data_IF_140786734800
#
_entry.id   IF_140786734800
#
_cell.length_a   1.000
_cell.length_b   1.000
_cell.length_c   1.000
_cell.angle_alpha   90.00
_cell.angle_beta   90.00
_cell.angle_gamma   90.00
#
_symmetry.space_group_name_H-M   'P 1'
#
loop_
_entity.id
_entity.type
_entity.pdbx_description
1 polymer ?
#
# COMPACT_ATOMS: atom_id res chain seq x y z
N UNK A 1 -10.87 -30.35 -13.32
CA UNK A 1 -11.46 -29.14 -13.89
C UNK A 1 -11.69 -27.87 -12.44
N UNK A 2 -12.46 -28.44 -11.13
CA UNK A 2 -12.43 -27.34 -10.54
C UNK A 2 -11.16 -26.54 -10.14
N UNK A 3 -9.91 -27.67 -9.65
CA UNK A 3 -8.75 -27.08 -9.42
C UNK A 3 -8.29 -26.03 -10.47
N UNK A 4 -8.19 -26.09 -12.05
CA UNK A 4 -7.74 -25.49 -12.87
C UNK A 4 -8.70 -24.27 -12.72
N UNK A 5 -9.88 -23.78 -12.99
CA UNK A 5 -10.71 -22.98 -12.32
C UNK A 5 -10.41 -21.70 -11.49
N UNK A 6 -10.33 -22.79 -10.30
CA UNK A 6 -9.66 -21.77 -8.85
C UNK A 6 -8.05 -21.06 -9.36
N UNK A 7 -7.41 -22.08 -9.87
CA UNK A 7 -5.81 -21.33 -10.61
C UNK A 7 -5.74 -20.50 -11.56
N UNK A 8 -6.78 -20.54 -12.39
CA UNK A 8 -7.30 -19.41 -13.47
C UNK A 8 -7.99 -18.45 -12.64
N UNK A 9 -8.59 -18.14 -11.83
CA UNK A 9 -9.02 -16.85 -10.77
C UNK A 9 -8.22 -16.53 -10.42
N UNK A 10 -7.31 -17.07 -9.24
CA UNK A 10 -5.86 -16.87 -8.99
C UNK A 10 -4.73 -16.32 -9.92
N UNK A 11 -4.42 -16.49 -11.02
CA UNK A 11 -3.96 -15.78 -11.79
C UNK A 11 -4.48 -14.40 -11.90
N UNK A 12 -5.95 -14.60 -12.16
CA UNK A 12 -6.65 -13.17 -12.31
C UNK A 12 -6.13 -12.18 -11.50
N UNK A 13 -6.61 -12.73 -9.98
CA UNK A 13 -6.53 -11.89 -9.09
C UNK A 13 -4.67 -11.23 -8.13
N UNK A 14 -3.80 -12.30 -9.27
CA UNK A 14 -2.37 -11.53 -8.75
C UNK A 14 -2.24 -10.62 -10.30
N UNK A 15 -2.73 -10.82 -10.88
CA UNK A 15 -3.01 -9.69 -12.13
C UNK A 15 -3.59 -8.53 -11.71
N UNK A 16 -4.31 -8.24 -10.93
CA UNK A 16 -4.81 -7.35 -10.65
C UNK A 16 -4.50 -6.73 -9.47
N UNK A 17 -3.93 -7.01 -8.36
CA UNK A 17 -3.03 -7.06 -7.68
C UNK A 17 -1.54 -6.67 -8.13
N UNK A 18 -1.05 -6.79 -9.24
CA UNK A 18 -0.07 -6.66 -9.76
C UNK A 18 0.73 -5.52 -9.64
N UNK A 19 -0.18 -4.86 -10.65
CA UNK A 19 0.45 -2.86 -11.06
C UNK A 19 0.95 -2.66 -9.58
N UNK A 20 0.01 -2.32 -8.29
CA UNK A 20 0.36 -2.18 -7.51
C UNK A 20 1.52 -2.56 -6.21
N UNK A 21 1.58 -3.89 -5.83
CA UNK A 21 2.16 -4.37 -5.95
C UNK A 21 4.22 -4.41 -6.02
N UNK A 22 4.27 -4.45 -7.54
CA UNK A 22 5.60 -3.83 -8.07
C UNK A 22 5.69 -2.60 -7.80
N UNK A 23 5.43 -1.57 -7.99
CA UNK A 23 5.47 -0.07 -7.96
C UNK A 23 6.59 0.19 -6.71
N UNK A 24 5.75 -0.27 -5.50
CA UNK A 24 6.56 -0.23 -3.72
C UNK A 24 7.99 -0.56 -3.87
N UNK A 25 8.17 -1.81 -4.77
CA UNK A 25 9.84 -2.09 -4.37
C UNK A 25 10.86 -1.31 -5.48
N UNK A 26 9.91 -1.08 -6.47
CA UNK A 26 10.24 -0.02 -7.75
C UNK A 26 10.85 1.42 -7.19
N UNK A 27 10.07 2.22 -6.69
CA UNK A 27 10.09 3.71 -6.11
C UNK A 27 10.98 2.98 -4.51
N UNK A 28 11.28 1.89 -3.67
CA UNK A 28 12.00 2.31 -2.71
C UNK A 28 13.79 1.55 -2.73
N UNK A 29 13.58 1.22 -4.10
CA UNK A 29 15.23 0.59 -4.61
C UNK A 29 15.12 -0.92 -3.91
N UNK A 30 14.09 -1.57 -3.29
CA UNK A 30 13.81 -2.77 -2.98
C UNK A 30 13.80 -3.98 -4.29
N UNK A 31 14.02 -5.13 -4.26
CA UNK A 31 13.97 -6.48 -5.28
C UNK A 31 12.28 -6.25 -5.64
N UNK A 32 11.71 -6.18 -6.52
CA UNK A 32 10.46 -6.39 -7.05
C UNK A 32 10.07 -7.74 -7.01
N UNK A 33 11.47 -9.11 -7.03
CA UNK A 33 11.14 -10.28 -6.42
C UNK A 33 10.66 -10.82 -5.24
N UNK A 34 10.95 -10.05 -4.34
CA UNK A 34 11.24 -9.72 -2.77
C UNK A 34 9.70 -9.40 -2.53
N UNK A 35 8.83 -8.71 -3.04
CA UNK A 35 7.60 -8.25 -3.26
C UNK A 35 6.53 -9.22 -3.21
N UNK A 36 6.98 -9.75 -4.10
CA UNK A 36 6.24 -11.07 -4.64
C UNK A 36 6.21 -12.10 -4.11
N UNK A 37 7.55 -12.58 -3.39
CA UNK A 37 7.82 -13.86 -2.37
C UNK A 37 6.73 -13.36 -1.10
N UNK A 38 7.17 -11.94 -0.58
CA UNK A 38 6.51 -11.42 1.00
C UNK A 38 5.24 -11.61 0.65
N UNK A 39 4.44 -11.17 -0.53
CA UNK A 39 2.96 -11.15 -0.83
C UNK A 39 2.65 -12.34 -0.86
N UNK A 40 2.83 -13.47 -1.48
CA UNK A 40 2.90 -14.72 -1.40
C UNK A 40 2.99 -15.58 -0.29
N UNK A 41 3.70 -15.92 0.23
CA UNK A 41 4.16 -15.94 1.55
C UNK A 41 3.08 -15.54 2.94
N UNK A 42 3.43 -13.98 2.58
CA UNK A 42 2.48 -13.73 3.35
C UNK A 42 1.12 -13.90 3.63
N UNK A 43 0.35 -13.56 2.29
CA UNK A 43 -0.95 -14.15 2.14
C UNK A 43 -1.22 -15.83 2.84
N UNK A 44 -0.39 -16.52 1.95
CA UNK A 44 -0.58 -18.00 3.10
C UNK A 44 -0.43 -17.79 4.49
N UNK A 45 0.66 -17.54 5.03
CA UNK A 45 0.65 -17.34 6.84
C UNK A 45 -0.58 -16.67 6.85
N UNK A 46 -1.73 -15.65 6.29
CA UNK A 46 -2.60 -14.99 6.43
C UNK A 46 -3.59 -16.06 6.56
N UNK A 47 -3.77 -16.32 5.43
CA UNK A 47 -5.02 -17.99 5.05
C UNK A 47 -4.54 -19.06 6.65
N UNK A 48 -3.59 -19.34 6.87
CA UNK A 48 -2.96 -20.23 8.10
C UNK A 48 -3.63 -19.41 9.32
N UNK A 49 -3.60 -18.31 9.36
CA UNK A 49 -4.34 -17.61 11.08
C UNK A 49 -5.50 -17.73 10.85
N UNK A 50 -5.99 -17.32 9.48
CA UNK A 50 -7.51 -17.07 9.26
C UNK A 50 -8.39 -18.08 9.03
N UNK A 51 -7.37 -19.60 9.16
CA UNK A 51 -8.10 -20.93 8.75
C UNK A 51 -9.15 -20.91 7.14
N UNK A 52 -8.22 -20.21 6.55
CA UNK A 52 -8.96 -20.16 4.69
C UNK A 52 -9.99 -19.66 4.64
N UNK A 53 -10.72 -18.73 5.79
CA UNK A 53 -12.04 -17.95 6.07
C UNK A 53 -12.11 -17.01 5.58
N UNK A 54 -11.32 -16.20 5.12
CA UNK A 54 -11.15 -14.52 4.13
C UNK A 54 -10.84 -14.82 3.25
N UNK A 55 -11.20 -14.28 2.44
CA UNK A 55 -10.80 -13.79 0.86
C UNK A 55 -9.94 -12.81 0.41
N UNK A 56 -8.89 -12.44 1.14
CA UNK A 56 -8.00 -11.48 1.05
C UNK A 56 -6.38 -11.43 0.35
N UNK A 57 -6.24 -11.02 -0.39
CA UNK A 57 -4.24 -11.58 -0.90
C UNK A 57 -3.56 -10.25 -0.21
N UNK A 58 -2.50 -10.58 0.36
CA UNK A 58 -1.85 -9.29 0.77
C UNK A 58 -0.96 -8.69 -0.29
N UNK A 59 -0.35 -7.32 -0.46
CA UNK A 59 0.63 -6.97 -1.26
C UNK A 59 1.48 -6.17 -0.91
N UNK A 60 2.23 -5.39 -1.46
CA UNK A 60 3.04 -4.13 -0.94
C UNK A 60 2.60 -3.00 -0.27
N UNK A 61 2.58 -2.48 0.88
CA UNK A 61 2.03 -1.16 1.45
C UNK A 61 2.53 -0.06 0.52
N UNK A 62 1.94 1.11 0.50
CA UNK A 62 2.15 2.03 0.10
C UNK A 62 2.70 3.18 0.98
N UNK A 63 1.68 2.45 2.86
CA UNK A 63 2.15 3.60 3.73
C UNK A 63 3.49 4.31 4.01
N UNK A 64 4.43 2.64 3.67
CA UNK A 64 6.28 2.43 3.90
C UNK A 64 6.77 3.21 2.90
N UNK A 65 6.48 3.65 1.93
CA UNK A 65 7.38 4.28 1.09
C UNK A 65 7.93 5.37 1.40
N UNK A 66 7.56 6.39 1.60
CA UNK A 66 8.32 7.28 2.09
C UNK A 66 9.32 7.40 3.28
N UNK A 67 8.67 5.98 4.69
CA UNK A 67 9.28 5.44 5.88
C UNK A 67 10.61 4.71 4.88
N UNK A 68 10.72 3.50 3.84
CA UNK A 68 11.33 2.86 3.31
C UNK A 68 12.62 3.80 3.09
N UNK A 69 12.34 4.78 2.14
CA UNK A 69 13.04 5.96 1.31
C UNK A 69 14.05 6.68 2.44
N UNK A 70 13.28 7.24 3.41
CA UNK A 70 14.41 7.71 4.50
C UNK A 70 15.05 6.39 5.29
N UNK A 71 14.47 5.88 5.83
CA UNK A 71 15.52 4.74 6.32
C UNK A 71 16.29 3.72 5.87
N UNK A 72 16.76 3.86 4.25
CA UNK A 72 17.49 3.44 3.64
C UNK A 72 18.98 4.37 3.49
N UNK A 73 18.45 5.59 3.00
CA UNK A 73 19.15 6.53 3.18
C UNK A 73 20.26 7.08 4.26
N UNK A 74 19.00 7.26 5.80
CA UNK A 74 19.86 7.26 7.11
C UNK A 74 20.65 5.96 8.00
N UNK A 75 19.95 5.07 7.38
CA UNK A 75 20.81 3.62 7.97
C UNK A 75 21.14 2.37 7.31
N UNK A 76 20.79 2.77 5.95
CA UNK A 76 20.84 1.43 5.14
C UNK A 76 20.10 0.77 5.30
N UNK A 77 20.04 -0.88 3.83
CA UNK A 77 18.89 -1.32 3.56
C UNK A 77 18.83 -2.47 4.92
N UNK A 78 19.73 -2.76 5.19
CA UNK A 78 19.98 -4.32 6.45
C UNK A 78 19.38 -4.12 7.49
N UNK A 79 19.36 -2.55 7.96
CA UNK A 79 18.46 -1.93 9.03
C UNK A 79 17.72 -1.75 8.93
N UNK A 80 16.87 -1.11 7.95
CA UNK A 80 15.75 -1.02 7.31
C UNK A 80 15.04 -1.98 7.10
N UNK A 81 15.28 -3.34 6.98
CA UNK A 81 14.53 -4.38 6.80
C UNK A 81 14.39 -5.51 8.15
N UNK A 82 14.69 -4.60 9.68
CA UNK A 82 15.04 -4.78 10.79
C UNK A 82 13.60 -4.18 11.29
N UNK A 83 13.38 -2.72 10.64
CA UNK A 83 12.55 -2.11 11.11
C UNK A 83 11.39 -2.14 10.37
N UNK A 84 11.29 -2.74 9.14
CA UNK A 84 10.23 -3.44 8.90
C UNK A 84 9.55 -4.63 9.33
N UNK A 85 10.47 -5.50 10.08
CA UNK A 85 10.18 -6.28 10.39
C UNK A 85 9.28 -6.20 11.95
N UNK A 86 10.11 -5.45 12.78
CA UNK A 86 9.34 -4.56 13.85
C UNK A 86 7.91 -4.15 14.10
N UNK A 87 7.58 -3.44 12.75
CA UNK A 87 6.39 -2.91 12.32
C UNK A 87 5.37 -3.67 12.32
N UNK A 88 5.47 -5.08 11.84
CA UNK A 88 4.93 -5.56 12.28
C UNK A 88 4.58 -6.57 13.89
N UNK A 89 5.30 -6.27 14.42
CA UNK A 89 4.59 -6.24 16.19
C UNK A 89 3.41 -4.86 16.48
N UNK A 90 3.42 -4.01 15.42
CA UNK A 90 2.11 -3.09 15.97
C UNK A 90 0.96 -3.90 15.80
N UNK A 91 0.56 -4.70 14.30
CA UNK A 91 -0.71 -4.81 14.42
C UNK A 91 -0.76 -6.25 15.26
N UNK A 92 0.09 -7.17 16.03
CA UNK A 92 -0.02 -7.60 17.44
C UNK A 92 -0.62 -6.49 18.25
N UNK A 93 -0.49 -5.53 18.54
CA UNK A 93 -0.88 -4.39 19.54
C UNK A 93 -2.43 -4.21 19.09
N UNK A 94 -2.07 -3.71 17.96
CA UNK A 94 -3.96 -3.64 17.74
C UNK A 94 -4.79 -5.02 17.96
N UNK A 95 -4.59 -5.72 17.67
CA UNK A 95 -5.10 -7.60 17.84
C UNK A 95 -5.19 -7.62 18.95
N UNK A 96 -4.52 -7.42 20.03
CA UNK A 96 -4.43 -7.14 21.56
C UNK A 96 -5.38 -6.43 21.96
N UNK A 97 -5.12 -5.60 21.80
CA UNK A 97 -6.23 -3.98 21.65
C UNK A 97 -7.99 -4.32 21.69
N UNK A 98 -7.64 -5.19 20.21
CA UNK A 98 -9.49 -5.95 19.86
C UNK A 98 -9.99 -6.55 20.94
N UNK A 99 -9.10 -7.62 21.48
CA UNK A 99 -9.21 -8.62 21.54
C UNK A 99 -9.90 -8.40 23.06
N UNK A 100 -8.88 -7.51 23.84
CA UNK A 100 -9.55 -7.30 25.30
C UNK A 100 -10.37 -5.94 25.36
N UNK A 101 -10.68 -4.90 24.40
CA UNK A 101 -11.41 -3.95 24.67
C UNK A 101 -12.69 -3.72 23.43
N UNK A 102 -12.42 -4.59 22.78
CA UNK A 102 -13.61 -4.48 21.25
C UNK A 102 -12.57 -3.49 20.27
N UNK A 103 -13.60 -3.41 19.03
CA UNK A 103 -13.77 -2.75 18.04
C UNK A 103 -13.63 -0.77 18.53
N UNK A 104 -14.68 -0.92 19.67
CA UNK A 104 -14.83 0.23 20.37
C UNK A 104 -13.63 1.24 20.54
N UNK A 105 -13.06 0.63 20.98
CA UNK A 105 -11.71 0.99 21.74
C UNK A 105 -11.04 1.61 20.37
N UNK A 106 -11.12 0.73 19.19
CA UNK A 106 -9.87 1.11 18.31
C UNK A 106 -10.26 2.62 17.32
N UNK A 107 -11.68 2.25 17.38
CA UNK A 107 -12.62 3.36 16.62
C UNK A 107 -12.56 4.50 17.78
N UNK A 108 -12.63 4.82 19.09
CA UNK A 108 -12.57 5.90 19.82
C UNK A 108 -10.66 6.83 19.70
N UNK A 109 -9.99 5.64 19.11
CA UNK A 109 -8.59 6.16 19.30
C UNK A 109 -8.71 6.36 17.95
N UNK A 110 -9.34 6.14 17.12
CA UNK A 110 -8.58 6.04 15.20
C UNK A 110 -10.09 6.03 14.33
N UNK A 111 -10.87 7.44 15.13
CA UNK A 111 -11.78 7.78 14.14
C UNK A 111 -12.07 8.22 12.86
N UNK A 112 -12.43 8.83 12.21
CA UNK A 112 -12.59 9.08 10.68
C UNK A 112 -11.53 10.28 10.43
N UNK A 113 -11.96 11.20 11.16
CA UNK A 113 -11.16 12.36 10.95
C UNK A 113 -9.78 12.07 11.17
N UNK A 114 -9.12 11.19 12.05
CA UNK A 114 -7.89 10.91 12.20
C UNK A 114 -7.45 10.23 11.68
N UNK A 115 -8.34 9.07 10.55
CA UNK A 115 -7.71 7.64 9.62
C UNK A 115 -7.65 8.86 8.23
N UNK A 116 -8.82 9.28 7.70
CA UNK A 116 -8.82 10.15 6.54
C UNK A 116 -7.62 10.87 6.27
N UNK A 117 -7.52 12.07 6.92
CA UNK A 117 -6.16 13.07 6.55
C UNK A 117 -4.66 11.80 6.48
N UNK A 118 -4.36 11.29 7.69
CA UNK A 118 -3.36 10.49 7.25
C UNK A 118 -3.46 9.07 6.10
N UNK A 119 -4.94 8.45 5.43
CA UNK A 119 -5.00 8.30 4.21
C UNK A 119 -4.11 9.06 3.18
N UNK A 120 -4.77 10.56 3.40
CA UNK A 120 -4.45 11.24 2.24
C UNK A 120 -3.09 11.80 2.27
N UNK A 121 -2.34 11.95 3.48
CA UNK A 121 -1.02 11.74 3.32
C UNK A 121 -0.46 10.55 2.45
N UNK A 122 -0.94 9.28 2.47
CA UNK A 122 -0.16 8.54 2.11
C UNK A 122 0.43 8.48 0.52
N UNK A 123 -1.00 9.05 0.03
CA UNK A 123 -1.00 9.53 -1.46
C UNK A 123 -0.26 10.64 -1.80
N UNK A 124 -0.49 11.66 -1.16
CA UNK A 124 0.68 13.16 -1.07
C UNK A 124 1.76 13.19 -1.19
N UNK A 125 2.07 12.22 0.35
CA UNK A 125 3.52 12.28 0.37
C UNK A 125 4.73 11.95 -0.24
N UNK A 126 3.84 10.79 -1.32
CA UNK A 126 4.99 10.34 -2.49
C UNK A 126 4.17 10.90 -3.82
N UNK A 127 3.48 12.24 -3.86
CA UNK A 127 3.37 12.36 -5.13
C UNK A 127 4.09 13.65 -5.92
N UNK A 128 5.25 13.82 -4.99
CA UNK A 128 6.44 14.95 -5.92
C UNK A 128 7.08 13.96 -6.05
N UNK A 129 7.55 12.39 -5.92
CA UNK A 129 7.76 11.40 -6.61
C UNK A 129 7.70 11.48 -7.66
N UNK A 130 6.52 11.16 -7.95
CA UNK A 130 6.20 10.43 -8.90
C UNK A 130 5.61 12.03 -10.25
N UNK A 131 5.56 12.90 -9.72
CA UNK A 131 5.81 13.80 -10.65
C UNK A 131 7.12 14.33 -11.12
N UNK A 132 8.71 13.98 -10.68
CA UNK A 132 9.52 13.90 -10.72
C UNK A 132 9.45 12.90 -11.59
N UNK A 133 9.37 11.36 -11.28
CA UNK A 133 9.72 10.46 -12.55
C UNK A 133 8.50 10.28 -13.92
N UNK A 134 7.79 11.21 -13.77
CA UNK A 134 6.55 11.24 -14.69
C UNK A 134 7.97 12.63 -16.14
N UNK A 135 8.11 13.07 -15.41
CA UNK A 135 9.77 14.29 -15.61
C UNK A 135 10.61 13.88 -16.39
N UNK A 136 10.68 12.77 -15.89
CA UNK A 136 12.19 11.72 -15.75
C UNK A 136 13.44 12.21 -14.95
N UNK A 137 12.75 12.50 -13.81
CA UNK A 137 13.72 12.57 -12.65
C UNK A 137 13.63 11.37 -11.65
N UNK A 138 14.93 11.05 -11.19
CA UNK A 138 15.47 10.32 -10.18
C UNK A 138 15.93 11.56 -8.77
N UNK A 139 15.26 11.02 -7.56
CA UNK A 139 16.36 12.12 -6.97
C UNK A 139 16.74 13.68 -7.38
N UNK A 140 15.96 14.22 -7.95
CA UNK A 140 16.19 15.95 -8.73
C UNK A 140 17.12 15.34 -9.40
N UNK A 141 17.72 14.71 -10.44
CA UNK A 141 18.49 14.53 -11.51
C UNK A 141 17.71 14.09 -12.29
N UNK A 142 17.83 14.65 -13.63
CA UNK A 142 17.46 14.41 -15.10
C UNK A 142 18.11 13.05 -15.83
N UNK A 143 17.43 11.63 -15.70
CA UNK A 143 17.33 10.50 -16.21
C UNK A 143 16.89 10.32 -17.53
N UNK A 144 15.93 10.79 -18.22
CA UNK A 144 15.59 11.12 -19.38
C UNK A 144 15.13 12.46 -19.88
N UNK A 145 15.66 12.32 -21.12
CA UNK A 145 14.93 13.93 -21.64
C UNK A 145 13.59 14.27 -21.08
N UNK A 146 13.15 15.74 -21.07
CA UNK A 146 12.34 16.12 -19.97
C UNK A 146 11.14 15.97 -21.16
N UNK A 147 11.55 16.26 -22.63
CA UNK A 147 10.08 16.26 -23.78
C UNK A 147 10.22 14.65 -23.98
N UNK A 148 10.89 13.94 -23.92
CA UNK A 148 10.69 12.50 -23.92
C UNK A 148 9.78 12.00 -23.06
N UNK A 149 9.87 12.34 -21.49
CA UNK A 149 9.55 11.91 -20.63
C UNK A 149 8.38 12.38 -20.23
N UNK A 150 7.96 13.76 -20.33
CA UNK A 150 6.72 14.21 -20.73
C UNK A 150 5.68 13.38 -21.63
N UNK A 151 6.19 13.42 -23.03
CA UNK A 151 5.21 12.60 -24.15
C UNK A 151 4.67 10.92 -23.48
N UNK A 152 6.17 10.81 -22.85
CA UNK A 152 5.96 8.98 -22.74
C UNK A 152 4.83 9.30 -21.07
N UNK A 153 5.23 9.49 -20.28
CA UNK A 153 4.26 10.03 -19.09
C UNK A 153 2.81 9.79 -18.86
N UNK A 154 2.66 11.03 -19.90
CA UNK A 154 1.68 11.56 -20.62
C UNK A 154 0.79 10.88 -21.28
N UNK A 155 1.84 10.06 -22.14
CA UNK A 155 0.63 8.86 -23.13
C UNK A 155 0.56 7.42 -21.95
N UNK A 156 1.04 7.09 -21.22
CA UNK A 156 0.85 5.96 -19.83
C UNK A 156 -0.38 6.41 -19.12
N UNK A 157 -0.30 8.11 -18.63
CA UNK A 157 -1.41 8.65 -17.48
C UNK A 157 -2.81 8.60 -18.38
N UNK A 158 -2.78 8.83 -19.73
CA UNK A 158 -4.03 8.84 -20.61
C UNK A 158 -4.48 7.71 -20.62
N UNK A 159 -3.68 6.48 -20.87
CA UNK A 159 -4.06 5.44 -21.36
C UNK A 159 -4.93 4.88 -19.99
N UNK A 160 -4.25 4.92 -18.77
CA UNK A 160 -4.23 4.64 -17.53
C UNK A 160 -5.84 5.30 -17.50
N UNK A 161 -5.80 6.12 -17.04
CA UNK A 161 -7.27 6.84 -17.53
C UNK A 161 -9.10 6.96 -17.73
N UNK A 162 -8.32 6.05 -19.51
CA UNK A 162 -9.01 5.81 -20.30
C UNK A 162 -9.72 4.57 -19.98
N UNK A 163 -8.72 3.54 -19.90
CA UNK A 163 -8.88 2.16 -18.80
C UNK A 163 -9.65 2.01 -17.54
N UNK A 164 -9.11 3.06 -16.93
CA UNK A 164 -9.95 3.34 -15.61
C UNK A 164 -11.41 3.65 -15.77
N UNK A 165 -12.19 4.44 -16.37
CA UNK A 165 -12.81 5.15 -16.97
C UNK A 165 -13.92 4.86 -17.94
N UNK A 166 -13.13 3.99 -19.31
CA UNK A 166 -13.91 3.53 -20.38
C UNK A 166 -13.61 2.26 -20.54
N UNK A 167 -12.60 1.60 -19.64
CA UNK A 167 -12.69 0.16 -19.76
C UNK A 167 -13.78 -0.66 -19.60
N UNK A 168 -14.02 -2.18 -20.56
CA UNK A 168 -14.97 -3.18 -19.96
C UNK A 168 -14.76 -3.24 -18.72
N UNK A 169 -15.76 -4.61 -17.95
CA UNK A 169 -15.84 -4.54 -16.31
C UNK A 169 -13.98 -5.14 -16.06
N UNK A 170 -13.21 -6.06 -16.58
CA UNK A 170 -12.43 -6.61 -16.45
C UNK A 170 -11.14 -5.61 -16.88
N UNK A 171 -10.78 -4.73 -17.58
CA UNK A 171 -10.44 -3.96 -18.03
C UNK A 171 -10.04 -3.02 -17.01
N UNK A 172 -10.65 -2.80 -16.01
CA UNK A 172 -11.33 -1.50 -14.85
C UNK A 172 -10.57 -2.34 -13.55
N UNK A 173 -10.54 -3.65 -13.20
CA UNK A 173 -9.61 -4.40 -12.88
C UNK A 173 -8.33 -4.17 -12.90
N UNK A 174 -7.31 -4.00 -13.79
CA UNK A 174 -5.89 -3.09 -14.09
C UNK A 174 -5.65 -2.40 -14.43
N UNK A 175 -6.53 -1.13 -14.44
CA UNK A 175 -6.12 0.03 -15.42
C UNK A 175 -4.14 0.19 -15.39
N UNK A 176 -3.58 0.10 -14.30
CA UNK A 176 -2.23 0.35 -13.59
C UNK A 176 -1.55 -0.30 -15.03
N UNK A 177 -1.95 -1.75 -15.33
CA UNK A 177 -1.27 -2.36 -15.46
C UNK A 177 -1.01 -2.71 -16.93
N UNK A 178 -2.32 -2.66 -17.63
CA UNK A 178 -2.66 -1.99 -18.93
C UNK A 178 -1.62 -0.68 -19.55
N UNK A 179 -1.82 0.12 -18.37
CA UNK A 179 -1.07 1.37 -18.62
C UNK A 179 0.31 1.26 -18.70
N UNK A 180 0.68 0.80 -18.04
CA UNK A 180 2.86 0.37 -17.91
C UNK A 180 2.62 -0.56 -18.93
N UNK A 181 1.96 -1.79 -19.42
CA UNK A 181 2.32 -2.39 -20.55
C UNK A 181 2.26 -1.22 -21.84
N UNK A 182 1.31 -0.66 -22.32
CA UNK A 182 1.14 0.40 -23.03
C UNK A 182 2.73 1.29 -23.04
N UNK A 183 2.67 2.32 -22.32
CA UNK A 183 3.79 2.59 -21.66
C UNK A 183 5.14 2.40 -21.74
N UNK A 184 5.54 1.34 -21.64
CA UNK A 184 6.59 0.12 -21.89
C UNK A 184 6.69 -0.22 -23.39
N UNK A 185 5.50 -0.04 -24.03
CA UNK A 185 5.61 -0.96 -25.28
C UNK A 185 5.56 0.70 -26.34
N UNK A 186 5.44 1.97 -25.76
CA UNK A 186 5.70 2.88 -26.33
C UNK A 186 7.15 3.87 -26.15
N UNK A 187 7.79 3.33 -24.72
CA UNK A 187 9.32 3.50 -24.14
C UNK A 187 9.99 2.48 -25.03
N UNK A 188 9.82 1.37 -25.86
CA UNK A 188 10.62 1.14 -26.36
C UNK A 188 10.50 1.75 -28.38
N UNK A 189 9.44 1.88 -28.40
CA UNK A 189 9.66 1.87 -29.64
C UNK A 189 9.99 3.85 -30.24
N UNK A 190 10.75 4.08 -28.59
CA UNK A 190 11.01 5.32 -28.79
C UNK A 190 12.97 5.32 -27.98
N UNK A 191 12.74 3.97 -28.15
CA UNK A 191 14.38 3.48 -27.33
C UNK A 191 14.86 4.01 -26.10
N UNK A 192 14.03 4.11 -25.09
CA UNK A 192 14.20 3.98 -24.01
C UNK A 192 14.17 3.11 -23.21
N UNK A 193 14.26 1.83 -23.95
CA UNK A 193 14.27 0.52 -22.78
C UNK A 193 15.76 -0.02 -23.21
N UNK A 194 16.34 -0.24 -22.24
CA UNK A 194 17.43 -1.45 -22.61
C UNK A 194 16.87 -2.80 -22.60
N UNK A 195 17.32 -3.79 -23.32
CA UNK A 195 16.51 -5.17 -23.14
C UNK A 195 17.46 -6.02 -22.76
N UNK A 196 18.77 -5.89 -23.03
CA UNK A 196 20.31 -6.59 -22.48
C UNK A 196 19.92 -7.16 -21.33
N UNK A 197 19.72 -6.65 -20.27
CA UNK A 197 19.38 -7.08 -19.21
C UNK A 197 18.11 -8.29 -19.01
N UNK A 198 17.03 -8.06 -19.88
CA UNK A 198 16.27 -9.32 -20.06
C UNK A 198 16.47 -10.41 -20.70
N UNK A 199 17.42 -9.93 -21.77
CA UNK A 199 18.13 -10.92 -22.62
C UNK A 199 19.12 -12.21 -21.97
N UNK A 200 19.76 -11.38 -21.14
CA UNK A 200 20.85 -11.91 -20.03
C UNK A 200 20.37 -12.96 -18.78
N UNK A 201 19.24 -12.26 -18.50
CA UNK A 201 18.94 -12.73 -16.95
C UNK A 201 18.23 -14.35 -17.40
N UNK A 202 18.84 -15.07 -16.31
CA UNK A 202 18.44 -16.81 -16.07
C UNK A 202 16.79 -17.11 -16.41
N UNK A 203 16.48 -17.73 -16.81
CA UNK A 203 14.61 -18.33 -16.57
C UNK A 203 14.59 -18.43 -15.14
N UNK A 204 15.21 -19.20 -14.18
CA UNK A 204 14.87 -19.22 -13.14
C UNK A 204 16.30 -18.49 -11.92
N UNK A 205 15.90 -17.85 -11.13
CA UNK A 205 16.93 -17.47 -10.10
C UNK A 205 16.06 -17.24 -8.80
N UNK A 206 17.24 -17.68 -8.50
CA UNK A 206 16.75 -17.29 -6.60
C UNK A 206 17.01 -15.43 -6.11
N UNK A 207 15.96 -14.95 -5.76
CA UNK A 207 15.83 -13.90 -5.38
C UNK A 207 16.77 -13.45 -4.50
N UNK A 208 17.57 -11.99 -4.68
CA UNK A 208 18.76 -11.85 -3.40
C UNK A 208 18.06 -11.15 -2.06
N UNK A 209 18.25 -12.62 -1.00
CA UNK A 209 17.44 -12.37 0.09
C UNK A 209 18.63 -10.97 0.89
N UNK A 210 17.81 -10.04 1.88
CA UNK A 210 18.81 -9.75 2.89
C UNK A 210 18.50 -9.34 4.09
N UNK A 211 19.98 -9.62 4.49
CA UNK A 211 20.05 -10.22 5.72
C UNK A 211 19.62 -9.25 6.68
N UNK A 212 18.35 -8.98 7.70
CA UNK A 212 18.48 -8.05 8.71
C UNK A 212 19.01 -7.76 10.00
N UNK A 213 19.82 -6.73 9.98
CA UNK A 213 20.95 -5.99 10.95
C UNK A 213 20.04 -5.53 12.62
N UNK A 214 19.99 -5.61 13.50
CA UNK A 214 19.33 -5.06 14.52
C UNK A 214 19.95 -3.21 14.58
N UNK A 215 18.95 -2.86 14.76
CA UNK A 215 18.56 -1.16 14.49
C UNK A 215 17.40 -0.54 15.09
N UNK A 216 17.87 -0.59 16.50
CA UNK A 216 16.12 -0.04 17.23
C UNK A 216 16.43 1.29 16.49
N UNK A 217 16.94 2.38 16.15
CA UNK A 217 16.26 3.41 15.66
C UNK A 217 15.45 3.50 14.13
N UNK A 218 15.80 2.11 13.57
CA UNK A 218 15.30 2.08 12.28
C UNK A 218 13.81 1.17 12.56
N UNK A 219 13.84 0.43 14.13
CA UNK A 219 12.41 -0.58 14.21
C UNK A 219 11.70 1.00 15.05
N UNK A 220 11.78 1.72 16.02
CA UNK A 220 11.27 2.91 16.42
C UNK A 220 10.59 3.67 15.50
N UNK A 221 11.52 4.11 14.35
CA UNK A 221 10.84 4.85 13.20
C UNK A 221 9.50 4.14 12.16
N UNK A 222 10.06 3.03 11.96
CA UNK A 222 9.07 2.06 11.27
C UNK A 222 7.75 1.79 11.99
N UNK A 223 7.71 1.93 13.38
CA UNK A 223 6.49 0.97 14.05
C UNK A 223 5.34 2.24 13.82
N UNK A 224 5.14 3.30 14.31
CA UNK A 224 4.24 4.46 13.58
C UNK A 224 4.01 4.00 12.92
N UNK A 225 4.80 3.85 11.63
CA UNK A 225 3.65 3.87 9.98
C UNK A 225 3.26 2.39 9.77
N UNK A 226 3.31 1.92 10.72
CA UNK A 226 1.89 0.31 10.58
C UNK A 226 0.80 0.96 10.79
N UNK A 227 0.85 1.94 11.74
CA UNK A 227 -0.29 2.40 12.25
C UNK A 227 -1.55 1.72 11.22
N UNK A 228 -1.64 3.51 10.16
CA UNK A 228 -2.41 3.17 8.91
C UNK A 228 -2.65 2.29 8.15
N UNK A 229 -1.63 1.11 7.74
CA UNK A 229 -2.11 0.23 7.23
C UNK A 229 -2.61 -1.13 7.93
N UNK A 230 -2.31 -0.90 8.92
CA UNK A 230 -3.53 -2.08 10.30
C UNK A 230 -4.77 -1.21 10.04
N UNK A 231 -5.39 0.16 10.04
CA UNK A 231 -6.93 0.10 10.08
C UNK A 231 -7.24 0.06 8.43
N UNK A 232 -6.72 0.44 7.90
CA UNK A 232 -6.72 0.30 6.32
C UNK A 232 -6.92 -1.48 6.19
N UNK A 233 -6.29 -2.52 6.75
CA UNK A 233 -6.59 -4.17 6.93
C UNK A 233 -8.02 -4.23 7.67
N UNK A 234 -8.74 -3.21 8.91
CA UNK A 234 -9.77 -3.10 9.30
C UNK A 234 -10.82 -3.07 8.74
N UNK A 235 -11.14 -1.96 7.77
CA UNK A 235 -11.51 -1.32 6.73
C UNK A 235 -11.51 -2.22 5.07
N UNK A 236 -10.46 -3.33 4.88
CA UNK A 236 -10.39 -4.20 3.89
C UNK A 236 -11.32 -5.31 4.34
N UNK A 237 -11.32 -5.72 5.44
CA UNK A 237 -11.81 -6.91 6.19
C UNK A 237 -13.80 -6.65 6.16
N UNK A 238 -13.78 -5.59 6.60
CA UNK A 238 -14.80 -5.24 6.67
C UNK A 238 -15.88 -5.22 5.17
N UNK A 239 -15.18 -4.63 4.69
CA UNK A 239 -15.16 -4.14 3.00
C UNK A 239 -15.75 -5.41 2.23
N UNK A 240 -14.88 -6.73 2.22
CA UNK A 240 -14.54 -8.10 2.00
C UNK A 240 -15.58 -8.75 2.55
N UNK A 241 -16.28 -8.48 3.79
CA UNK A 241 -17.51 -8.72 4.37
C UNK A 241 -18.90 -8.29 4.14
N UNK A 242 -18.61 -7.20 3.49
CA UNK A 242 -20.28 -6.83 2.84
C UNK A 242 -20.67 -7.47 1.33
N UNK A 243 -19.19 -7.25 0.72
CA UNK A 243 -18.87 -7.91 -0.37
C UNK A 243 -19.54 -9.84 -0.45
N UNK A 244 -18.94 -10.38 0.33
CA UNK A 244 -19.28 -11.59 0.43
C UNK A 244 -20.48 -12.19 1.10
N UNK A 245 -21.19 -11.17 1.91
CA UNK A 245 -22.41 -11.16 2.96
C UNK A 245 -21.98 -12.47 4.11
N UNK A 246 -20.35 -12.15 4.40
CA UNK A 246 -20.22 -12.71 5.71
C UNK A 246 -19.38 -11.81 6.58
N UNK A 247 -19.43 -11.75 8.00
CA UNK A 247 -18.88 -11.00 8.79
C UNK A 247 -17.93 -11.45 9.60
N UNK A 248 -16.67 -10.85 9.07
CA UNK A 248 -15.57 -11.69 9.24
C UNK A 248 -14.39 -10.95 10.20
N UNK A 249 -15.42 -9.71 10.86
CA UNK A 249 -14.70 -9.10 12.03
C UNK A 249 -15.21 -9.83 13.01
N UNK A 250 -16.30 -10.87 13.45
CA UNK A 250 -16.78 -12.15 13.93
C UNK A 250 -16.14 -12.88 13.74
N UNK A 251 -16.02 -13.60 12.82
CA UNK A 251 -15.32 -14.94 12.51
C UNK A 251 -14.42 -14.86 11.42
N UNK A 252 -13.32 -15.05 10.93
CA UNK A 252 -12.33 -15.57 12.42
C UNK A 252 -12.04 -14.73 13.46
N UNK A 253 -12.76 -13.37 13.10
CA UNK A 253 -12.50 -12.41 14.20
C UNK A 253 -11.18 -11.21 13.74
N UNK A 254 -11.34 -10.06 14.12
CA UNK A 254 -10.56 -9.40 13.39
C UNK A 254 -8.86 -9.24 14.29
N UNK A 255 -9.35 -9.55 15.69
CA UNK A 255 -7.99 -9.86 16.01
C UNK A 255 -7.16 -11.24 15.22
N UNK A 256 -7.79 -12.22 14.80
CA UNK A 256 -6.87 -12.78 13.88
C UNK A 256 -6.38 -12.36 12.68
N UNK A 257 -7.35 -11.26 12.24
CA UNK A 257 -7.06 -11.11 10.81
C UNK A 257 -5.88 -10.13 10.92
N UNK A 258 -5.71 -9.69 11.80
CA UNK A 258 -4.66 -8.45 12.01
C UNK A 258 -3.48 -8.96 12.54
N UNK A 259 -3.87 -10.21 13.39
CA UNK A 259 -2.70 -10.70 13.24
C UNK A 259 -1.95 -11.51 12.51
N UNK A 260 -3.14 -12.16 11.66
CA UNK A 260 -2.47 -12.47 10.40
C UNK A 260 -2.07 -12.05 8.96
N UNK A 261 -1.86 -10.87 9.35
CA UNK A 261 -1.57 -9.19 8.29
C UNK A 261 0.21 -9.00 9.05
N UNK A 262 -0.19 -9.09 10.05
CA UNK A 262 1.15 -8.67 10.84
C UNK A 262 2.29 -9.76 11.20
N UNK A 263 2.17 -10.91 10.60
CA UNK A 263 3.10 -11.81 10.56
C UNK A 263 3.52 -11.89 9.05
N UNK A 264 2.56 -11.49 8.13
CA UNK A 264 3.31 -11.29 7.09
C UNK A 264 4.32 -10.20 6.51
N UNK A 265 3.59 -8.95 7.52
CA UNK A 265 4.42 -7.77 7.56
C UNK A 265 5.86 -8.25 8.15
N UNK A 266 5.54 -9.02 9.21
CA UNK A 266 7.45 -9.48 9.99
C UNK A 266 8.05 -10.07 8.96
N UNK A 267 7.32 -11.39 8.10
CA UNK A 267 8.23 -12.61 7.16
C UNK A 267 8.52 -11.57 5.78
N UNK A 268 8.06 -10.17 5.31
CA UNK A 268 8.37 -9.55 4.25
C UNK A 268 9.46 -8.85 4.70
N UNK A 269 9.36 -8.15 5.95
CA UNK A 269 11.00 -7.52 6.38
C UNK A 269 11.82 -8.34 6.74
N UNK A 270 11.28 -9.63 7.26
CA UNK A 270 12.84 -10.81 7.09
C UNK A 270 13.75 -11.03 6.38
N UNK A 271 12.36 -11.37 4.86
CA UNK A 271 13.02 -11.56 3.39
C UNK A 271 13.69 -11.05 2.75
N UNK A 272 13.57 -9.10 3.03
CA UNK A 272 14.51 -7.97 2.37
C UNK A 272 13.42 -7.83 1.43
N UNK A 273 12.07 -7.82 2.04
CA UNK A 273 10.64 -7.42 1.14
C UNK A 273 9.90 -6.10 1.68
N UNK A 274 9.08 -5.34 1.15
CA UNK A 274 8.55 -4.50 1.42
C UNK A 274 6.92 -4.97 2.38
N UNK A 275 6.86 -4.28 3.03
CA UNK A 275 5.55 -4.95 4.07
C UNK A 275 4.27 -5.06 3.41
N UNK A 276 3.59 -5.81 3.74
CA UNK A 276 2.74 -6.11 3.38
C UNK A 276 0.92 -5.69 3.66
N UNK A 277 0.32 -5.71 3.10
CA UNK A 277 -1.31 -5.53 3.60
C UNK A 277 -2.49 -5.92 2.43
N UNK A 278 -3.86 -5.46 3.13
CA UNK A 278 -4.73 -6.40 2.55
C UNK A 278 -4.85 -5.57 1.26
N UNK A 279 -5.05 -6.01 0.47
CA UNK A 279 -5.47 -4.90 -1.06
C UNK A 279 -6.71 -4.83 -1.99
N UNK A 280 -7.49 -3.83 -0.98
CA UNK A 280 -8.79 -3.22 -2.09
C UNK A 280 -9.15 -3.70 -3.34
N UNK A 281 -8.29 -3.18 -4.42
CA UNK A 281 -8.35 -3.66 -5.54
C UNK A 281 -8.89 -5.61 -5.57
N UNK A 282 -8.26 -6.33 -4.77
CA UNK A 282 -8.50 -7.69 -4.86
C UNK A 282 -10.17 -7.47 -4.48
N UNK A 283 -10.36 -6.84 -3.52
CA UNK A 283 -11.58 -6.88 -2.86
C UNK A 283 -12.68 -6.91 -4.08
N UNK A 284 -12.34 -5.49 -4.63
CA UNK A 284 -13.37 -4.60 -5.81
C UNK A 284 -13.30 -6.41 -7.12
N UNK A 285 -11.94 -6.78 -7.40
CA UNK A 285 -12.05 -8.14 -7.97
C UNK A 285 -12.97 -9.01 -7.92
N UNK A 286 -13.28 -9.46 -6.56
CA UNK A 286 -13.98 -10.78 -5.82
C UNK A 286 -15.66 -9.99 -5.82
N UNK A 287 -16.01 -8.77 -5.81
CA UNK A 287 -16.96 -8.04 -6.06
C UNK A 287 -17.27 -8.10 -7.65
N UNK A 288 -17.00 -8.22 -8.14
CA UNK A 288 -17.04 -8.20 -9.95
C UNK A 288 -17.23 -9.60 -10.63
N UNK A 289 -16.37 -10.20 -10.04
CA UNK A 289 -16.26 -11.73 -10.46
C UNK A 289 -17.36 -12.64 -9.68
N UNK A 290 -18.29 -11.62 -8.60
CA UNK A 290 -18.60 -12.53 -7.49
C UNK A 290 -18.25 -14.36 -6.93
N UNK A 291 -16.85 -14.25 -6.97
CA UNK A 291 -15.77 -15.47 -6.90
C UNK A 291 -15.42 -15.10 -5.19
N UNK A 292 -15.77 -15.62 -4.05
CA UNK A 292 -14.92 -15.15 -2.85
C UNK A 292 -14.78 -17.27 -2.61
N UNK A 293 -14.80 -17.75 -2.98
CA UNK A 293 -13.87 -18.66 -2.82
C UNK A 293 -11.91 -18.79 -2.41
N UNK A 294 -11.89 -18.51 -0.57
CA UNK A 294 -10.21 -18.11 -0.21
C UNK A 294 -9.40 -19.14 -0.79
N UNK A 295 -9.81 -20.29 -1.72
CA UNK A 295 -8.86 -20.62 -1.96
C UNK A 295 -8.10 -19.96 -3.64
N UNK A 296 -8.74 -19.33 -3.95
CA UNK A 296 -8.05 -18.19 -5.39
C UNK A 296 -6.93 -17.45 -4.62
N UNK A 297 -7.26 -17.15 -3.80
CA UNK A 297 -6.07 -16.40 -2.98
C UNK A 297 -5.09 -16.85 -2.89
N UNK A 298 -4.95 -18.85 -2.21
CA UNK A 298 -3.93 -19.32 -2.30
C UNK A 298 -2.99 -19.63 -3.22
N UNK A 299 -3.92 -19.89 -4.74
CA UNK A 299 -3.34 -19.88 -5.95
C UNK A 299 -2.47 -18.46 -6.30
N UNK A 300 -3.64 -17.71 -6.03
CA UNK A 300 -3.05 -15.73 -6.10
C UNK A 300 -1.62 -16.16 -5.38
N UNK A 301 -1.16 -16.49 -4.53
CA UNK A 301 0.14 -16.37 -3.34
C UNK A 301 0.68 -17.67 -4.00
N UNK A 302 0.59 -18.71 -4.74
CA UNK A 302 1.98 -19.66 -5.15
C UNK A 302 2.23 -19.12 -6.57
N UNK A 303 1.23 -18.53 -7.26
CA UNK A 303 1.80 -18.14 -8.29
C UNK A 303 2.77 -16.45 -8.26
N UNK A 304 2.43 -15.96 -7.21
CA UNK A 304 3.06 -14.68 -6.52
C UNK A 304 4.66 -15.62 -6.70
N UNK A 305 4.88 -16.50 -5.88
CA UNK A 305 5.91 -16.88 -5.09
C UNK A 305 6.87 -17.74 -6.37
N UNK A 306 6.08 -18.42 -6.99
CA UNK A 306 6.69 -18.68 -8.39
C UNK A 306 7.06 -17.84 -9.40
N UNK A 307 6.58 -16.57 -9.82
CA UNK A 307 7.08 -15.74 -10.29
C UNK A 307 8.21 -14.67 -9.37
N UNK A 308 8.36 -14.83 -8.69
CA UNK A 308 9.42 -14.47 -7.81
C UNK A 308 10.90 -14.97 -8.29
N UNK A 309 10.60 -16.13 -8.38
CA UNK A 309 12.02 -16.85 -9.12
C UNK A 309 12.20 -16.80 -10.38
N UNK A 310 11.11 -16.25 -11.21
CA UNK A 310 11.54 -16.04 -12.42
C UNK A 310 12.57 -14.90 -13.28
N UNK A 311 13.56 -15.50 -12.99
CA UNK A 311 14.34 -14.13 -13.39
C UNK A 311 14.26 -13.04 -14.56
N UNK A 312 13.83 -13.72 -15.83
CA UNK A 312 13.63 -12.76 -16.78
C UNK A 312 12.68 -11.85 -16.97
N UNK A 313 11.45 -12.49 -15.60
CA UNK A 313 10.33 -11.88 -15.34
C UNK A 313 10.67 -10.42 -14.30
N UNK A 314 11.51 -10.82 -13.34
CA UNK A 314 12.05 -9.86 -12.53
C UNK A 314 12.77 -8.93 -13.40
N UNK A 315 13.97 -9.29 -14.55
CA UNK A 315 14.94 -8.16 -15.19
C UNK A 315 13.99 -7.59 -16.15
N UNK A 316 12.71 -8.23 -16.36
CA UNK A 316 11.60 -6.86 -17.00
C UNK A 316 10.96 -5.59 -16.28
N UNK A 317 10.78 -5.99 -15.42
CA UNK A 317 10.18 -5.31 -14.09
C UNK A 317 11.21 -4.15 -13.73
N UNK A 318 12.46 -4.64 -13.34
CA UNK A 318 13.30 -3.42 -13.61
C UNK A 318 14.15 -2.34 -14.51
N UNK A 319 13.55 -2.97 -15.93
CA UNK A 319 13.95 -2.31 -17.01
C UNK A 319 12.74 -1.22 -17.33
N UNK A 320 11.59 -1.44 -16.92
CA UNK A 320 10.35 -0.47 -17.08
C UNK A 320 10.72 1.17 -16.82
N UNK A 321 11.21 1.88 -17.69
CA UNK A 321 11.39 3.41 -17.16
C UNK A 321 11.13 4.00 -16.43
N UNK A 322 11.17 4.86 -16.19
CA UNK A 322 10.76 6.02 -14.68
C UNK A 322 10.12 6.59 -15.42
N UNK A 323 9.73 7.61 -16.67
CA UNK A 323 8.60 8.07 -16.97
C UNK A 323 7.34 7.58 -17.11
N UNK A 324 7.04 5.97 -17.62
CA UNK A 324 6.21 5.10 -17.86
C UNK A 324 5.44 4.97 -16.24
N UNK A 325 6.64 4.57 -14.77
CA UNK A 325 6.26 4.54 -13.47
C UNK A 325 5.32 5.91 -13.23
N UNK A 326 5.93 7.10 -13.71
CA UNK A 326 5.18 8.29 -13.24
C UNK A 326 4.31 8.45 -13.50
N UNK A 327 4.14 8.17 -15.07
CA UNK A 327 2.34 8.33 -15.32
C UNK A 327 1.27 7.44 -15.11
N UNK A 328 1.82 6.20 -14.70
CA UNK A 328 0.74 5.56 -13.63
C UNK A 328 0.82 6.01 -12.53
N UNK A 329 1.60 6.46 -11.37
CA UNK A 329 2.08 6.81 -10.40
C UNK A 329 1.10 8.47 -9.98
N UNK A 330 0.36 8.79 -10.93
CA UNK A 330 -0.03 10.40 -10.75
C UNK A 330 -1.12 9.56 -10.44
N UNK A 331 -2.01 8.89 -11.07
CA UNK A 331 -3.62 8.15 -11.07
C UNK A 331 -3.35 7.38 -9.38
N UNK A 332 -2.76 6.66 -9.51
CA UNK A 332 -2.51 6.20 -8.08
C UNK A 332 -2.83 6.51 -6.85
N UNK A 333 -1.40 7.64 -7.05
CA UNK A 333 -1.38 8.35 -5.60
C UNK A 333 -2.45 9.36 -5.16
N UNK A 334 -3.18 9.88 -6.39
CA UNK A 334 -4.20 10.59 -6.49
C UNK A 334 -5.48 9.95 -6.02
N UNK A 335 -5.42 9.09 -6.36
CA UNK A 335 -6.90 7.49 -5.84
C UNK A 335 -6.58 7.72 -4.69
N UNK A 336 -5.56 7.39 -4.06
CA UNK A 336 -5.48 6.88 -2.66
C UNK A 336 -5.68 8.16 -1.91
N UNK A 337 -4.92 9.13 -2.58
CA UNK A 337 -5.36 10.25 -1.33
C UNK A 337 -7.28 10.83 -1.28
N UNK A 338 -7.46 10.48 -2.96
CA UNK A 338 -9.28 10.38 -2.56
C UNK A 338 -10.00 9.46 -1.89
N UNK A 339 -9.27 8.35 -1.38
CA UNK A 339 -9.59 7.49 -0.55
C UNK A 339 -9.85 7.90 0.85
N UNK A 340 -8.83 8.69 1.03
CA UNK A 340 -8.46 9.55 2.61
C UNK A 340 -9.78 10.38 2.90
N UNK A 341 -10.21 11.30 1.73
CA UNK A 341 -11.41 12.27 1.54
C UNK A 341 -12.25 11.51 1.69
N UNK A 342 -12.51 10.22 0.68
CA UNK A 342 -13.96 9.61 1.02
C UNK A 342 -14.20 8.89 2.22
N UNK A 343 -13.17 8.96 3.35
CA UNK A 343 -13.40 8.51 4.61
C UNK A 343 -13.64 9.45 5.77
N UNK A 344 -13.31 10.32 5.37
CA UNK A 344 -13.67 11.96 5.59
C UNK A 344 -15.51 12.15 5.89
N UNK A 345 -15.64 12.09 4.49
CA UNK A 345 -17.20 12.22 3.63
C UNK A 345 -18.02 11.67 4.02
N UNK A 346 -18.18 10.00 3.95
CA UNK A 346 -18.65 9.32 4.40
C UNK A 346 -18.91 9.02 5.76
N UNK A 347 -17.94 9.51 6.68
CA UNK A 347 -18.58 9.32 8.24
C UNK A 347 -19.06 11.02 9.10
N UNK A 348 -19.58 11.49 7.29
CA UNK A 348 -19.93 13.32 7.72
C UNK A 348 -19.04 13.93 8.59
N UNK A 349 -18.11 14.11 8.83
CA UNK A 349 -16.92 14.68 9.45
C UNK A 349 -17.51 16.06 9.56
N UNK A 350 -17.89 16.85 10.41
CA UNK A 350 -18.05 18.28 10.29
C UNK A 350 -16.81 18.97 10.52
N UNK A 351 -16.08 19.30 9.45
CA UNK A 351 -14.71 19.87 9.27
C UNK A 351 -14.80 21.21 10.01
N UNK A 352 -15.70 22.17 9.83
CA UNK A 352 -15.84 23.29 10.26
C UNK A 352 -16.01 23.08 12.60
N UNK A 353 -15.96 22.28 12.43
CA UNK A 353 -15.57 21.73 13.93
C UNK A 353 -14.26 22.47 14.23
N UNK A 354 -13.68 23.21 15.08
CA UNK A 354 -12.27 23.58 15.64
C UNK A 354 -11.59 22.21 15.78
N UNK A 355 -11.88 21.57 16.53
CA UNK A 355 -11.10 20.46 16.93
C UNK A 355 -11.26 19.45 15.49
N UNK A 356 -11.79 19.47 14.59
CA UNK A 356 -11.82 18.77 13.51
C UNK A 356 -10.77 19.23 12.44
N UNK A 357 -11.24 20.39 12.21
CA UNK A 357 -10.03 21.32 11.32
C UNK A 357 -8.69 21.87 11.66
N UNK A 358 -8.59 21.51 13.26
CA UNK A 358 -7.07 21.35 13.63
C UNK A 358 -6.51 20.27 13.19
N UNK A 359 -7.09 18.78 13.96
CA UNK A 359 -6.38 17.87 13.41
C UNK A 359 -5.97 17.51 11.73
N UNK A 360 -7.06 18.14 10.95
CA UNK A 360 -7.07 17.80 9.33
C UNK A 360 -5.58 18.40 8.68
N UNK A 361 -6.01 19.73 9.47
CA UNK A 361 -4.81 21.23 8.73
C UNK A 361 -3.54 20.49 9.41
N UNK A 362 -3.25 20.01 10.76
CA UNK A 362 -1.91 19.48 11.32
C UNK A 362 -1.64 18.49 10.43
N UNK A 363 -2.49 17.21 10.49
CA UNK A 363 -1.84 16.03 9.80
C UNK A 363 -1.33 16.36 8.49
N UNK A 364 -2.32 17.39 7.60
CA UNK A 364 -2.01 17.15 5.97
C UNK A 364 -0.67 17.83 6.02
N UNK A 365 -0.73 19.36 6.49
CA UNK A 365 0.82 20.00 6.36
C UNK A 365 1.82 19.01 6.76
N UNK A 366 1.74 18.63 8.07
CA UNK A 366 2.78 18.14 8.26
C UNK A 366 3.15 16.96 7.58
N UNK A 367 2.65 16.16 7.36
CA UNK A 367 2.60 15.16 6.08
C UNK A 367 3.15 14.98 4.74
N UNK A 368 2.60 16.35 3.96
CA UNK A 368 3.06 16.97 2.67
C UNK A 368 3.93 17.46 2.88
N UNK A 369 4.33 18.49 4.02
CA UNK A 369 5.31 18.91 3.88
C UNK A 369 6.52 18.69 4.45
N UNK A 370 6.54 17.13 4.43
CA UNK A 370 7.41 16.14 4.86
C UNK A 370 8.49 16.61 5.92
N UNK A 371 7.41 17.11 7.04
CA UNK A 371 8.02 17.39 8.71
C UNK A 371 8.90 16.22 8.95
N UNK A 372 10.29 16.38 9.45
CA UNK A 372 10.80 15.58 10.68
C UNK A 372 11.35 15.76 12.05
N UNK A 373 10.70 15.15 12.50
CA UNK A 373 11.18 15.75 14.41
C UNK A 373 11.77 14.53 14.93
N UNK A 374 13.33 15.30 15.41
CA UNK A 374 14.04 14.06 16.01
C UNK A 374 14.14 14.70 17.68
N UNK A 375 14.00 13.86 18.03
CA UNK A 375 14.62 13.11 19.56
C UNK A 375 15.64 12.90 19.99
N UNK A 376 16.50 13.65 20.03
CA UNK A 376 17.79 12.77 20.57
C UNK A 376 18.76 11.95 19.53
N UNK A 377 18.42 10.80 19.44
CA UNK A 377 18.78 9.68 18.39
C UNK A 377 17.67 9.01 17.52
N UNK A 378 16.73 9.58 17.94
CA UNK A 378 14.94 9.24 17.56
C UNK A 378 14.43 9.94 16.52
N UNK A 379 14.69 9.34 15.56
CA UNK A 379 13.39 10.67 14.06
C UNK A 379 12.29 9.92 14.27
N UNK A 380 10.79 10.81 13.96
CA UNK A 380 9.95 10.71 13.54
C UNK A 380 9.44 11.51 12.33
N UNK A 381 9.08 10.51 11.40
CA UNK A 381 8.71 11.43 9.55
C UNK A 381 7.67 10.93 8.94
N UNK A 382 7.31 11.15 8.09
CA UNK A 382 6.35 10.71 7.11
C UNK A 382 5.23 10.41 8.11
N UNK A 383 4.18 9.29 7.04
CA UNK A 383 3.09 8.68 7.72
C UNK A 383 2.50 8.34 9.47
N UNK A 384 3.92 8.11 9.51
CA UNK A 384 4.16 7.57 11.06
C UNK A 384 3.88 8.90 11.91
N UNK A 385 4.90 9.94 11.69
CA UNK A 385 4.35 11.11 12.53
C UNK A 385 3.03 11.53 12.42
N UNK A 386 2.64 11.64 11.05
CA UNK A 386 1.00 11.51 11.04
C UNK A 386 0.15 11.10 11.85
N UNK A 387 0.28 9.88 12.05
CA UNK A 387 -0.70 9.20 12.48
C UNK A 387 -0.60 9.46 14.46
N UNK A 388 0.56 9.86 14.71
CA UNK A 388 0.92 10.15 16.04
C UNK A 388 0.41 11.49 16.36
N UNK A 389 0.41 12.48 15.52
CA UNK A 389 -0.29 13.68 15.52
C UNK A 389 -1.33 13.90 16.02
N UNK A 390 -2.24 13.19 14.55
CA UNK A 390 -3.36 12.93 14.62
C UNK A 390 -4.35 12.44 16.07
N UNK A 391 -3.81 10.91 16.44
CA UNK A 391 -3.71 10.40 17.43
C UNK A 391 -4.16 11.23 19.10
N UNK A 392 -2.78 11.81 19.35
CA UNK A 392 -2.63 12.88 20.03
C UNK A 392 -3.80 14.22 20.38
N UNK A 393 -3.42 14.64 19.09
CA UNK A 393 -4.37 15.66 18.76
C UNK A 393 -5.87 15.32 19.20
N UNK A 394 -6.74 14.53 18.52
CA UNK A 394 -7.86 13.43 18.77
C UNK A 394 -7.87 13.35 20.70
N UNK A 395 -7.11 12.94 21.26
CA UNK A 395 -7.14 12.41 22.91
C UNK A 395 -7.14 13.98 23.72
N UNK A 396 -6.20 14.89 23.02
CA UNK A 396 -5.70 16.35 24.17
C UNK A 396 -6.92 17.42 23.38
N UNK A 397 -7.34 16.65 22.47
CA UNK A 397 -8.43 18.68 22.33
C UNK A 397 -9.95 17.99 23.04
N UNK A 398 -10.65 19.13 23.16
CA UNK A 398 -11.96 18.78 24.00
C UNK A 398 -12.99 18.48 22.97
N UNK A 399 -14.18 17.35 23.01
CA UNK A 399 -15.11 17.08 22.67
C UNK A 399 -16.06 18.42 22.96
N UNK A 400 -16.11 19.19 21.64
CA UNK A 400 -17.34 20.28 21.88
C UNK A 400 -18.65 19.46 21.62
N UNK A 401 -19.14 19.74 22.42
CA UNK A 401 -21.00 19.96 22.59
C UNK A 401 -21.59 19.63 21.46
N UNK A 402 -22.84 19.15 20.88
CA UNK A 402 -22.92 19.63 19.43
C UNK A 402 -23.86 21.11 19.77
N UNK A 403 -23.53 21.53 18.43
CA UNK A 403 -23.75 23.10 18.78
C UNK A 403 -25.25 23.59 18.52
N UNK A 404 -25.82 23.89 19.82
CA UNK A 404 -27.01 24.23 20.30
C UNK A 404 -27.63 25.58 18.83
N UNK A 405 -27.02 26.10 18.32
CA UNK A 405 -27.24 27.65 17.67
C UNK A 405 -27.94 27.63 16.61
N UNK A 406 -27.97 25.79 15.92
CA UNK A 406 -28.96 26.10 14.93
C UNK A 406 -30.32 25.56 14.94
N UNK A 407 -31.13 25.23 16.00
CA UNK A 407 -32.74 24.78 16.30
C UNK A 407 -33.20 25.92 16.79
N UNK A 408 -32.68 27.16 17.10
CA UNK A 408 -33.68 28.76 17.66
C UNK A 408 -34.16 29.50 16.52
N UNK A 409 -33.94 29.92 15.22
CA UNK A 409 -34.35 29.78 14.18
C UNK A 409 -34.98 29.56 12.89
N UNK A 410 -36.10 28.46 13.24
CA UNK A 410 -37.00 28.51 12.34
C UNK A 410 -39.08 28.75 12.64
#
# INVERSE_FOLDING_TARGET
MQQLKLAISGAQILFVAFGAMVLVPLLTGLNPAMALLGAGIGTLLFQLVTKRKVPIFLGSSFAFIAPIIYSIAEWGLPSTMFGLFAAGFMYFVFALLIKWRGLAAVNRLLPPVVIGPVIMVIGLSVAMVASQMAMGQAGGVQVVDYSQALLLSGFTFIVTVMVAVFGSKMMRLVPILIGVAAGYTAALFMGLVDITPILNAPWFAVPHFETPQINWHAALFMLPGAIAPAIEHIGGVMAIGKVTGKDYAKDPGLDKTLAGDGIGVCVAGLIGGPPVTTYGEVTGAVMLTKNSNPKIMTWAAVFAICMAFFGKFNAFLASIPLPVMGGVMILLFGTIASLGLKTVIDAKVDLMQPKNLVIVSAVLTTGVGGMVIKFGSMSFAGVGLCAILAIVLNMVLPKEAPNKILNEEV
#
